data_IF_515858538742
#
_entry.id   IF_515858538742
#
_cell.length_a   1.000
_cell.length_b   1.000
_cell.length_c   1.000
_cell.angle_alpha   90.00
_cell.angle_beta   90.00
_cell.angle_gamma   90.00
#
_symmetry.space_group_name_H-M   'P 1'
#
loop_
_entity.id
_entity.type
_entity.pdbx_description
1 polymer ?
#
# COMPACT_ATOMS: atom_id res chain seq x y z
N UNK A 1 26.66 38.03 9.15
CA UNK A 1 26.72 36.57 9.23
C UNK A 1 25.67 35.98 8.17
N UNK A 2 26.30 35.43 7.23
CA UNK A 2 25.23 35.30 6.06
C UNK A 2 24.60 33.59 6.51
N UNK A 3 23.15 33.67 6.15
CA UNK A 3 22.44 32.07 7.02
C UNK A 3 23.09 31.29 5.30
N UNK A 4 24.03 30.08 5.20
CA UNK A 4 24.37 29.30 5.08
C UNK A 4 23.07 28.49 4.81
N UNK A 5 22.37 28.40 3.00
CA UNK A 5 21.85 26.97 2.79
C UNK A 5 22.07 25.94 3.13
N UNK A 6 21.71 25.01 4.28
CA UNK A 6 22.84 24.17 4.83
C UNK A 6 22.27 22.50 3.07
N UNK A 7 22.93 22.64 3.03
CA UNK A 7 22.73 20.62 1.68
C UNK A 7 21.54 20.44 2.13
N UNK A 8 20.44 20.00 1.31
CA UNK A 8 18.91 18.96 1.74
C UNK A 8 20.02 17.94 1.37
N UNK A 9 20.55 16.91 2.62
CA UNK A 9 20.70 15.50 2.56
C UNK A 9 19.87 15.38 2.44
N UNK A 10 19.53 14.68 1.08
CA UNK A 10 18.40 13.59 0.54
C UNK A 10 17.74 12.87 1.75
N UNK A 11 16.88 12.78 2.43
CA UNK A 11 16.39 11.81 3.43
C UNK A 11 16.70 10.53 2.56
N UNK A 12 16.79 9.32 3.27
CA UNK A 12 16.40 7.99 2.91
C UNK A 12 15.31 7.80 2.08
N UNK A 13 14.85 7.48 0.61
CA UNK A 13 14.23 7.35 -0.24
C UNK A 13 13.57 6.34 0.83
N UNK A 14 12.18 6.25 1.01
CA UNK A 14 11.65 6.08 1.53
C UNK A 14 11.05 4.54 0.83
N UNK A 15 11.98 3.11 1.06
CA UNK A 15 11.36 2.02 -0.01
C UNK A 15 10.63 1.05 0.81
N UNK A 16 9.70 0.88 1.80
CA UNK A 16 8.32 0.58 2.40
C UNK A 16 8.36 -1.04 1.59
N UNK A 17 8.20 -0.92 0.04
CA UNK A 17 7.89 -2.08 -0.56
C UNK A 17 9.05 -2.67 -0.19
N UNK A 18 10.43 -2.78 -0.53
CA UNK A 18 11.89 -3.43 -0.10
C UNK A 18 11.42 -4.43 1.04
N UNK A 19 11.55 -4.10 2.15
CA UNK A 19 11.93 -3.99 3.42
C UNK A 19 10.23 -4.69 4.43
N UNK A 20 9.28 -4.28 3.75
CA UNK A 20 8.19 -4.61 4.21
C UNK A 20 7.58 -3.49 5.87
N UNK A 21 8.57 -2.62 5.65
CA UNK A 21 8.27 -1.13 7.16
C UNK A 21 7.37 -0.27 6.74
N UNK A 22 5.94 -0.83 5.66
CA UNK A 22 4.84 -0.22 5.37
C UNK A 22 4.22 0.10 6.85
N UNK A 23 2.94 0.79 6.42
CA UNK A 23 1.53 1.04 7.26
C UNK A 23 0.70 0.66 7.17
N UNK A 24 -0.55 -0.10 7.52
CA UNK A 24 -1.91 -0.44 6.87
C UNK A 24 -2.53 0.50 7.05
N UNK A 25 -2.97 1.31 6.33
CA UNK A 25 -4.13 2.83 6.18
C UNK A 25 -4.94 2.33 5.07
N UNK A 26 -4.73 1.51 4.42
CA UNK A 26 -5.75 1.26 3.42
C UNK A 26 -6.87 -0.46 3.65
N UNK A 27 -8.36 -0.22 3.83
CA UNK A 27 -9.27 -0.53 3.85
C UNK A 27 -10.36 -1.01 3.16
N UNK A 28 -10.53 -2.19 3.28
CA UNK A 28 -11.56 -2.35 2.05
C UNK A 28 -12.91 -2.97 2.95
N UNK A 29 -13.86 -1.81 3.64
CA UNK A 29 -14.91 -1.84 4.60
C UNK A 29 -16.35 -2.43 3.45
N UNK A 30 -17.09 -3.62 4.12
CA UNK A 30 -18.53 -3.74 3.78
C UNK A 30 -19.58 -4.43 4.37
N UNK A 31 -20.52 -4.19 3.70
CA UNK A 31 -21.88 -4.41 4.73
C UNK A 31 -21.49 -5.92 5.34
N UNK A 32 -22.20 -6.42 6.52
CA UNK A 32 -22.60 -6.99 7.62
C UNK A 32 -23.02 -8.64 5.86
N UNK A 33 -23.83 -7.93 4.64
CA UNK A 33 -24.11 -9.11 3.69
C UNK A 33 -23.18 -9.00 2.96
N UNK A 34 -22.33 -8.18 2.42
CA UNK A 34 -21.09 -8.40 1.77
C UNK A 34 -20.00 -8.91 2.20
N UNK A 35 -19.91 -8.65 3.19
CA UNK A 35 -18.54 -9.26 4.08
C UNK A 35 -18.57 -10.92 3.97
N UNK A 36 -19.90 -11.71 4.07
CA UNK A 36 -19.94 -12.98 4.22
C UNK A 36 -19.64 -13.70 2.96
N UNK A 37 -19.46 -13.09 1.62
CA UNK A 37 -19.37 -13.49 1.10
C UNK A 37 -17.98 -13.59 0.64
N UNK A 38 -16.93 -12.29 1.25
CA UNK A 38 -15.47 -12.77 1.07
C UNK A 38 -14.57 -13.98 1.19
N UNK A 39 -13.52 -14.29 -0.04
CA UNK A 39 -13.68 -15.53 0.34
C UNK A 39 -11.84 -15.17 0.37
N UNK A 40 -10.77 -14.41 -0.37
CA UNK A 40 -9.66 -13.81 0.22
C UNK A 40 -9.77 -12.44 0.25
N UNK A 41 -8.78 -11.86 1.26
CA UNK A 41 -8.15 -10.47 1.30
C UNK A 41 -6.82 -10.59 1.61
N UNK A 42 -6.08 -9.44 0.36
CA UNK A 42 -4.93 -9.57 0.22
C UNK A 42 -4.38 -7.85 -0.12
N UNK A 43 -3.07 -7.89 0.42
CA UNK A 43 -2.55 -6.81 -0.23
C UNK A 43 -1.28 -6.88 -1.00
N UNK A 44 -1.46 -6.30 -2.45
CA UNK A 44 -0.36 -6.73 -3.12
C UNK A 44 1.11 -6.05 -3.03
N UNK A 45 2.69 -6.09 -3.17
CA UNK A 45 3.16 -5.83 -2.61
C UNK A 45 4.37 -5.73 -3.82
N UNK A 46 4.59 -4.88 -4.53
CA UNK A 46 5.61 -5.57 -5.45
C UNK A 46 7.42 -6.09 -5.17
N UNK A 47 7.53 -7.05 -5.73
CA UNK A 47 8.79 -7.50 -5.34
C UNK A 47 10.40 -6.68 -5.34
N UNK A 48 10.16 -5.12 -5.88
CA UNK A 48 11.13 -4.46 -5.71
C UNK A 48 10.72 -3.04 -5.49
N UNK A 49 11.38 -2.07 -5.53
CA UNK A 49 11.28 -0.51 -5.33
C UNK A 49 10.90 0.01 -6.95
N UNK A 50 11.60 -0.69 -7.63
CA UNK A 50 11.60 -0.42 -9.07
C UNK A 50 10.25 -0.91 -10.08
N UNK A 51 9.62 -1.93 -9.30
CA UNK A 51 8.05 -2.04 -10.10
C UNK A 51 7.03 -1.55 -8.81
N UNK A 52 7.28 -0.83 -7.57
CA UNK A 52 6.40 -0.34 -7.49
C UNK A 52 5.46 0.88 -8.43
N UNK A 53 4.58 0.90 -8.21
CA UNK A 53 3.49 1.69 -9.02
C UNK A 53 3.05 2.57 -8.35
N UNK A 54 3.01 2.78 -6.95
CA UNK A 54 2.27 4.04 -5.82
C UNK A 54 2.99 3.39 -4.60
N UNK A 55 3.19 4.41 -3.89
CA UNK A 55 3.55 4.30 -2.53
C UNK A 55 2.30 3.36 -1.57
N UNK A 56 1.60 3.40 -2.15
CA UNK A 56 0.69 2.77 -1.60
C UNK A 56 0.19 0.88 -2.31
N UNK A 57 0.06 -0.32 -1.52
CA UNK A 57 -0.42 -1.63 -1.77
C UNK A 57 -1.60 -1.36 -2.65
N UNK A 58 -1.67 -2.31 -3.50
CA UNK A 58 -3.45 -2.33 -3.77
C UNK A 58 -4.03 -3.50 -2.91
N UNK A 59 -5.29 -3.05 -2.11
CA UNK A 59 -6.03 -4.07 -0.97
C UNK A 59 -7.06 -4.93 -2.36
N UNK A 60 -7.14 -5.72 -2.58
CA UNK A 60 -7.42 -6.13 -3.51
C UNK A 60 -8.91 -7.43 -2.43
N UNK A 61 -9.99 -7.56 -2.36
CA UNK A 61 -10.84 -8.67 -1.94
C UNK A 61 -11.33 -9.18 -3.16
N UNK A 62 -11.70 -10.93 -2.88
CA UNK A 62 -12.39 -11.69 -3.95
C UNK A 62 -14.01 -12.35 -3.05
N UNK A 63 -14.77 -11.82 -4.02
CA UNK A 63 -16.25 -12.45 -3.44
C UNK A 63 -16.70 -14.02 -4.22
N UNK A 64 -17.30 -14.45 -3.55
CA UNK A 64 -17.83 -15.62 -4.09
C UNK A 64 -19.61 -15.15 -4.03
N UNK A 65 -19.15 -14.26 -5.73
CA UNK A 65 -20.71 -13.81 -5.97
C UNK A 65 -20.61 -14.06 -7.62
N UNK A 66 -22.10 -14.21 -7.60
CA UNK A 66 -21.91 -14.09 -9.81
C UNK A 66 -22.66 -12.98 -9.51
N UNK A 67 -22.15 -12.12 -10.68
CA UNK A 67 -22.80 -10.61 -10.94
C UNK A 67 -23.85 -10.66 -12.14
N UNK A 68 -25.13 -10.59 -12.33
CA UNK A 68 -26.02 -10.35 -13.51
C UNK A 68 -25.67 -9.24 -14.44
#
# INVERSE_FOLDING_TARGET
MPCSAGERTSLPTLKACDNDAGWRIDCHVASSGLAKLAIRAEVGRATAYAECWSDHGAVTVDYGITLD
#
